data_IF_018587395596
#
_entry.id   IF_018587395596
#
_cell.length_a   1.000
_cell.length_b   1.000
_cell.length_c   1.000
_cell.angle_alpha   90.00
_cell.angle_beta   90.00
_cell.angle_gamma   90.00
#
_symmetry.space_group_name_H-M   'P 1'
#
loop_
_entity.id
_entity.type
_entity.pdbx_description
1 polymer ?
#
# COMPACT_ATOMS: atom_id res chain seq x y z
N UNK A 1 -15.07 -113.68 191.49
CA UNK A 1 -16.57 -113.44 191.28
C UNK A 1 -16.77 -112.04 191.70
N UNK A 2 -16.29 -111.62 192.46
CA UNK A 2 -16.85 -110.00 193.06
C UNK A 2 -15.42 -109.16 191.75
N UNK A 3 -14.69 -109.35 191.91
CA UNK A 3 -13.13 -109.15 190.89
C UNK A 3 -13.72 -108.47 189.26
N UNK A 4 -14.74 -109.92 188.78
CA UNK A 4 -14.74 -110.16 187.36
C UNK A 4 -15.93 -108.79 187.16
N UNK A 5 -16.62 -109.07 188.13
CA UNK A 5 -18.61 -107.80 188.29
C UNK A 5 -17.48 -106.45 188.37
N UNK A 6 -16.21 -106.03 189.45
CA UNK A 6 -15.77 -104.45 189.39
C UNK A 6 -15.04 -104.06 188.39
N UNK A 7 -14.43 -105.28 187.49
CA UNK A 7 -13.57 -104.73 186.30
C UNK A 7 -14.86 -104.36 184.67
N UNK A 8 -15.55 -105.25 184.93
CA UNK A 8 -17.00 -104.87 184.14
C UNK A 8 -17.62 -103.38 184.10
N UNK A 9 -17.98 -103.36 185.73
CA UNK A 9 -18.30 -102.27 186.05
C UNK A 9 -17.22 -100.57 185.46
N UNK A 10 -15.71 -101.02 185.74
CA UNK A 10 -15.26 -99.73 185.02
C UNK A 10 -15.19 -99.39 183.59
N UNK A 11 -15.61 -100.68 183.05
CA UNK A 11 -15.78 -100.30 181.64
C UNK A 11 -17.04 -99.90 181.25
N UNK A 12 -18.16 -99.97 182.91
CA UNK A 12 -19.42 -99.42 182.17
C UNK A 12 -19.79 -97.97 182.89
N UNK A 13 -18.95 -97.73 183.94
CA UNK A 13 -19.13 -96.25 184.33
C UNK A 13 -19.99 -95.73 184.95
N UNK A 14 -19.33 -95.62 186.38
CA UNK A 14 -19.82 -94.44 188.05
C UNK A 14 -21.13 -93.88 188.56
N UNK A 15 -21.32 -94.47 189.71
CA UNK A 15 -22.31 -94.39 191.34
C UNK A 15 -22.36 -92.80 191.69
N UNK A 16 -22.93 -92.27 192.38
CA UNK A 16 -22.51 -92.72 194.31
C UNK A 16 -23.55 -93.43 195.34
N UNK A 17 -23.18 -94.39 195.58
CA UNK A 17 -22.78 -94.77 196.91
C UNK A 17 -23.89 -95.16 198.14
N UNK A 18 -25.15 -96.11 198.11
CA UNK A 18 -24.84 -97.16 199.05
C UNK A 18 -25.88 -98.54 199.16
N UNK A 19 -25.18 -99.17 199.84
CA UNK A 19 -25.55 -100.72 199.47
C UNK A 19 -25.06 -101.66 198.07
N UNK A 20 -24.51 -102.44 198.30
CA UNK A 20 -23.78 -104.08 197.15
C UNK A 20 -24.92 -104.03 195.62
N UNK A 21 -24.06 -104.13 195.00
CA UNK A 21 -24.71 -104.42 193.57
C UNK A 21 -24.94 -106.20 192.95
N UNK A 22 -26.20 -105.86 192.64
CA UNK A 22 -26.61 -107.36 192.57
C UNK A 22 -26.49 -107.77 190.54
N UNK A 23 -26.04 -108.30 190.36
CA UNK A 23 -25.32 -108.92 188.87
C UNK A 23 -26.34 -108.80 187.52
N UNK A 24 -27.88 -108.16 187.91
CA UNK A 24 -28.98 -107.74 187.34
C UNK A 24 -28.57 -106.65 186.39
N UNK A 25 -27.60 -105.34 187.25
CA UNK A 25 -27.28 -104.39 186.90
C UNK A 25 -26.90 -104.56 185.88
N UNK A 26 -25.55 -105.00 185.86
CA UNK A 26 -24.43 -104.94 184.55
C UNK A 26 -24.69 -105.70 183.83
N UNK A 27 -25.93 -106.80 183.38
CA UNK A 27 -26.52 -107.41 182.73
C UNK A 27 -27.08 -105.97 181.69
N UNK A 28 -28.18 -105.51 181.99
CA UNK A 28 -29.10 -104.20 182.09
C UNK A 28 -28.41 -103.57 180.92
N UNK A 29 -26.95 -103.22 181.89
CA UNK A 29 -26.16 -102.48 180.51
C UNK A 29 -25.49 -102.44 179.46
N UNK A 30 -24.93 -103.89 180.14
CA UNK A 30 -24.31 -104.69 179.01
C UNK A 30 -25.92 -104.76 177.23
N UNK A 31 -26.52 -104.99 178.17
CA UNK A 31 -27.93 -104.76 177.30
C UNK A 31 -28.25 -103.83 176.81
N UNK A 32 -27.70 -102.75 176.95
CA UNK A 32 -27.94 -101.19 177.10
C UNK A 32 -26.76 -100.65 175.64
N UNK A 33 -25.65 -101.15 175.79
CA UNK A 33 -24.43 -101.05 175.02
C UNK A 33 -24.19 -101.78 173.85
N UNK A 34 -24.92 -103.20 173.87
CA UNK A 34 -25.52 -103.89 172.39
C UNK A 34 -26.69 -103.25 172.10
N UNK A 35 -27.67 -102.55 172.67
CA UNK A 35 -28.73 -101.89 172.10
C UNK A 35 -27.83 -101.13 171.40
N UNK A 36 -27.34 -100.10 172.07
CA UNK A 36 -26.48 -98.79 171.78
C UNK A 36 -25.98 -99.35 170.06
N UNK A 37 -25.05 -100.32 170.32
CA UNK A 37 -24.09 -100.97 168.93
C UNK A 37 -25.00 -100.99 168.19
N UNK A 38 -25.93 -101.85 167.97
CA UNK A 38 -27.12 -102.34 166.91
C UNK A 38 -27.64 -101.05 166.72
N UNK A 39 -27.81 -100.22 167.46
CA UNK A 39 -28.65 -98.65 166.76
C UNK A 39 -27.31 -98.20 166.21
N UNK A 40 -26.34 -97.88 166.73
CA UNK A 40 -25.01 -96.89 165.68
C UNK A 40 -24.65 -97.71 164.72
N UNK A 41 -24.66 -99.00 164.60
CA UNK A 41 -24.31 -100.13 163.53
C UNK A 41 -25.28 -100.19 162.20
N UNK A 42 -26.82 -99.58 162.92
CA UNK A 42 -28.20 -99.40 161.86
C UNK A 42 -27.82 -97.99 161.81
N UNK A 43 -27.23 -97.42 162.57
CA UNK A 43 -27.16 -95.60 161.84
C UNK A 43 -26.32 -95.39 160.86
N UNK A 44 -24.99 -95.97 161.36
CA UNK A 44 -24.20 -96.12 160.20
C UNK A 44 -24.42 -97.14 158.87
N UNK A 45 -24.99 -98.06 158.74
CA UNK A 45 -25.38 -98.62 157.66
C UNK A 45 -26.46 -97.68 156.81
N UNK A 46 -27.28 -97.05 157.67
CA UNK A 46 -28.39 -95.64 157.12
C UNK A 46 -27.44 -94.61 156.12
N UNK A 47 -26.51 -94.18 156.97
CA UNK A 47 -25.30 -93.23 156.41
C UNK A 47 -24.58 -93.62 155.43
N UNK A 48 -24.41 -94.86 154.96
CA UNK A 48 -23.67 -95.55 154.02
C UNK A 48 -24.86 -95.74 153.04
N UNK A 49 -25.68 -95.92 153.52
CA UNK A 49 -27.00 -96.06 152.06
C UNK A 49 -26.83 -94.72 151.62
N UNK A 50 -27.31 -93.63 152.35
CA UNK A 50 -27.10 -92.41 152.21
C UNK A 50 -26.16 -91.65 151.30
N UNK A 51 -25.05 -91.88 151.66
CA UNK A 51 -23.63 -91.73 150.93
C UNK A 51 -23.30 -92.18 149.58
N UNK A 52 -23.80 -93.34 149.90
CA UNK A 52 -23.82 -94.08 147.78
C UNK A 52 -24.93 -93.45 147.29
N UNK A 53 -26.57 -93.09 147.77
CA UNK A 53 -27.43 -92.09 146.98
C UNK A 53 -26.61 -90.86 146.67
N UNK A 54 -26.10 -90.24 147.33
CA UNK A 54 -25.30 -88.89 147.23
C UNK A 54 -24.19 -88.48 146.22
N UNK A 55 -23.41 -90.38 146.21
CA UNK A 55 -22.55 -90.54 145.35
C UNK A 55 -22.68 -91.06 144.06
N UNK A 56 -23.97 -91.39 144.41
CA UNK A 56 -24.49 -91.97 142.97
C UNK A 56 -25.07 -90.56 142.35
N UNK A 57 -26.20 -89.82 142.99
CA UNK A 57 -26.57 -88.39 142.21
C UNK A 57 -25.87 -87.44 141.93
N UNK A 58 -24.15 -87.48 142.78
CA UNK A 58 -23.27 -86.61 142.27
C UNK A 58 -22.63 -87.16 140.90
N UNK A 59 -22.60 -88.66 140.73
CA UNK A 59 -22.55 -88.93 139.15
C UNK A 59 -22.54 -88.60 138.19
N UNK A 60 -24.58 -89.01 138.50
CA UNK A 60 -25.07 -88.34 137.77
C UNK A 60 -25.47 -87.10 137.36
N UNK A 61 -24.88 -85.82 138.18
CA UNK A 61 -24.70 -84.60 137.91
C UNK A 61 -23.71 -84.27 137.35
N UNK A 62 -22.49 -85.03 137.56
CA UNK A 62 -21.19 -84.88 136.71
C UNK A 62 -21.51 -85.12 135.30
N UNK A 63 -22.08 -86.05 135.16
CA UNK A 63 -22.03 -87.08 133.46
C UNK A 63 -23.51 -85.99 132.84
N UNK A 64 -24.48 -85.09 133.55
CA UNK A 64 -25.22 -84.20 132.77
C UNK A 64 -24.82 -83.10 133.06
N UNK A 65 -23.49 -82.62 133.59
CA UNK A 65 -22.54 -81.04 133.47
C UNK A 65 -21.76 -81.14 131.95
N UNK A 66 -21.07 -82.90 132.15
CA UNK A 66 -20.56 -82.94 131.09
C UNK A 66 -21.82 -83.36 129.63
N UNK A 67 -22.38 -83.78 129.74
CA UNK A 67 -23.60 -83.76 128.52
C UNK A 67 -23.93 -81.97 128.20
N UNK A 68 -24.27 -81.31 128.99
CA UNK A 68 -24.07 -79.96 129.21
C UNK A 68 -23.44 -79.09 128.43
N UNK A 69 -21.96 -79.22 129.16
CA UNK A 69 -20.77 -78.76 128.48
C UNK A 69 -20.72 -79.05 126.69
N UNK A 70 -20.74 -80.49 126.14
CA UNK A 70 -20.75 -81.08 125.12
C UNK A 70 -21.46 -80.45 124.03
N UNK A 71 -22.80 -80.13 124.84
CA UNK A 71 -24.09 -79.44 123.77
C UNK A 71 -23.47 -77.92 123.57
N UNK A 72 -23.29 -77.40 124.62
CA UNK A 72 -22.95 -75.68 125.09
C UNK A 72 -22.07 -75.84 123.65
N UNK A 73 -20.64 -76.66 123.54
CA UNK A 73 -19.58 -76.66 122.43
C UNK A 73 -19.53 -76.67 121.36
N UNK A 74 -20.97 -77.34 120.88
CA UNK A 74 -21.27 -77.62 120.25
C UNK A 74 -22.44 -76.52 119.38
N UNK A 75 -23.20 -75.78 120.28
CA UNK A 75 -23.96 -74.53 119.92
C UNK A 75 -22.63 -73.40 119.39
N UNK A 76 -22.27 -73.58 120.23
CA UNK A 76 -20.88 -72.02 119.96
C UNK A 76 -20.03 -72.77 118.89
N UNK A 77 -19.51 -74.13 118.82
CA UNK A 77 -19.22 -74.30 117.15
C UNK A 77 -20.03 -73.82 115.76
N UNK A 78 -21.35 -73.90 116.24
CA UNK A 78 -22.34 -73.96 115.16
C UNK A 78 -22.68 -72.22 114.99
N UNK A 79 -23.06 -71.42 116.21
CA UNK A 79 -22.95 -70.20 115.73
C UNK A 79 -21.61 -69.53 115.67
N UNK A 80 -20.38 -70.15 115.62
CA UNK A 80 -19.36 -69.35 115.10
C UNK A 80 -19.53 -69.80 113.38
N UNK A 81 -19.74 -70.93 113.33
CA UNK A 81 -19.72 -71.08 111.92
C UNK A 81 -20.89 -70.49 111.20
N UNK A 82 -22.26 -70.25 111.78
CA UNK A 82 -23.00 -69.29 111.50
C UNK A 82 -22.36 -67.94 111.16
N UNK A 83 -21.57 -67.66 111.86
CA UNK A 83 -21.24 -66.08 111.96
C UNK A 83 -20.24 -66.16 111.20
N UNK A 84 -19.36 -66.66 110.37
CA UNK A 84 -18.74 -66.77 109.11
C UNK A 84 -19.13 -66.54 108.18
N UNK A 85 -20.09 -67.99 108.03
CA UNK A 85 -20.94 -67.82 107.01
C UNK A 85 -21.87 -66.53 106.62
N UNK A 86 -22.71 -66.01 107.65
CA UNK A 86 -22.83 -64.16 107.35
C UNK A 86 -22.36 -63.35 106.74
N UNK A 87 -21.10 -63.56 107.74
CA UNK A 87 -20.11 -62.59 107.10
C UNK A 87 -19.70 -62.39 106.00
N UNK A 88 -19.20 -63.69 105.17
CA UNK A 88 -18.64 -64.12 103.94
C UNK A 88 -19.93 -63.54 102.77
N UNK A 89 -21.71 -64.02 103.02
CA UNK A 89 -22.39 -63.56 102.34
C UNK A 89 -22.70 -62.10 103.05
N UNK A 90 -22.12 -61.50 103.63
CA UNK A 90 -22.37 -59.73 103.58
C UNK A 90 -21.71 -59.26 102.43
N UNK A 91 -20.36 -59.52 102.59
CA UNK A 91 -19.25 -58.93 101.68
C UNK A 91 -19.19 -59.47 100.66
N UNK A 92 -19.65 -60.33 99.63
CA UNK A 92 -20.55 -61.00 98.52
C UNK A 92 -21.44 -59.92 98.01
N UNK A 93 -22.61 -59.78 99.28
CA UNK A 93 -23.59 -59.04 98.87
C UNK A 93 -23.15 -57.43 98.57
N UNK A 94 -22.31 -56.90 99.22
CA UNK A 94 -21.55 -55.85 99.37
C UNK A 94 -21.11 -55.47 97.79
N UNK A 95 -20.11 -56.69 97.68
CA UNK A 95 -19.46 -56.40 96.48
C UNK A 95 -20.22 -56.61 94.76
N UNK A 96 -21.49 -57.38 94.90
CA UNK A 96 -23.09 -57.48 94.24
C UNK A 96 -23.33 -55.68 94.19
N UNK A 97 -23.33 -55.57 95.12
CA UNK A 97 -23.91 -53.87 95.14
C UNK A 97 -23.37 -53.11 94.39
N UNK A 98 -21.97 -53.40 95.19
CA UNK A 98 -20.94 -51.99 94.18
C UNK A 98 -20.81 -52.28 92.33
N UNK A 99 -20.16 -53.63 92.52
CA UNK A 99 -21.10 -53.84 90.85
C UNK A 99 -21.99 -53.36 90.28
N UNK A 100 -23.70 -53.39 90.86
CA UNK A 100 -24.83 -53.16 90.06
C UNK A 100 -24.84 -51.68 90.07
N UNK A 101 -24.14 -50.84 91.24
CA UNK A 101 -23.97 -49.02 91.71
C UNK A 101 -22.77 -48.32 90.32
N UNK A 102 -22.13 -49.49 89.98
CA UNK A 102 -21.33 -48.99 89.13
C UNK A 102 -21.57 -49.20 87.49
N UNK A 103 -22.66 -50.63 87.47
CA UNK A 103 -23.08 -50.50 86.03
C UNK A 103 -24.43 -49.62 85.60
N UNK A 104 -25.18 -48.97 86.94
CA UNK A 104 -25.82 -48.32 86.30
C UNK A 104 -25.10 -46.69 86.30
N UNK A 105 -24.43 -46.34 86.72
CA UNK A 105 -23.97 -44.84 86.87
C UNK A 105 -23.23 -45.10 85.23
N UNK A 106 -22.47 -45.61 84.99
CA UNK A 106 -21.90 -46.62 83.47
C UNK A 106 -23.19 -46.08 82.60
N UNK A 107 -24.65 -46.82 82.96
CA UNK A 107 -25.76 -46.54 81.71
C UNK A 107 -26.22 -45.36 81.49
N UNK A 108 -26.01 -44.49 83.26
CA UNK A 108 -26.46 -43.09 82.94
C UNK A 108 -25.67 -42.32 82.13
N UNK A 109 -24.12 -42.33 82.29
CA UNK A 109 -23.26 -41.62 81.34
C UNK A 109 -23.24 -42.05 80.09
N UNK A 110 -23.57 -42.89 79.62
CA UNK A 110 -24.24 -43.45 78.01
C UNK A 110 -25.50 -43.04 77.64
N UNK A 111 -26.49 -43.13 78.60
CA UNK A 111 -27.64 -42.37 78.14
C UNK A 111 -27.66 -40.81 77.73
N UNK A 112 -26.69 -40.22 78.68
CA UNK A 112 -26.80 -38.99 78.62
C UNK A 112 -25.51 -38.77 77.13
N UNK A 113 -24.78 -39.29 77.04
CA UNK A 113 -24.13 -39.54 76.27
C UNK A 113 -24.51 -39.70 74.45
N UNK A 114 -25.65 -40.52 74.42
CA UNK A 114 -26.70 -40.74 73.43
C UNK A 114 -27.73 -40.14 73.71
N UNK A 115 -27.81 -39.07 74.35
CA UNK A 115 -28.49 -37.86 74.66
C UNK A 115 -30.52 -38.66 74.68
N UNK A 116 -30.43 -39.41 75.48
CA UNK A 116 -31.79 -40.54 75.92
C UNK A 116 -32.27 -39.15 76.71
N UNK A 117 -33.65 -39.05 76.71
CA UNK A 117 -34.78 -38.01 77.52
C UNK A 117 -34.57 -38.82 79.12
N UNK A 118 -34.52 -37.79 80.27
CA UNK A 118 -34.62 -37.67 81.76
C UNK A 118 -35.90 -38.82 81.68
N UNK A 119 -36.61 -39.01 81.13
CA UNK A 119 -38.04 -39.87 81.83
C UNK A 119 -37.41 -41.62 81.25
N UNK A 120 -36.60 -41.84 80.55
CA UNK A 120 -35.95 -43.18 80.13
C UNK A 120 -34.53 -43.14 81.12
N UNK A 121 -33.77 -42.35 81.64
CA UNK A 121 -33.46 -42.48 82.75
C UNK A 121 -33.77 -42.22 84.15
N UNK A 122 -34.93 -42.59 84.26
CA UNK A 122 -35.98 -42.75 85.57
C UNK A 122 -36.58 -44.56 85.43
N UNK A 123 -36.29 -45.08 84.25
CA UNK A 123 -36.63 -46.65 84.03
C UNK A 123 -35.83 -47.15 84.80
N UNK A 124 -36.23 -49.18 84.81
CA UNK A 124 -35.20 -49.93 84.82
C UNK A 124 -34.35 -50.32 84.46
N UNK A 125 -33.39 -51.14 84.63
CA UNK A 125 -32.25 -51.32 84.46
C UNK A 125 -32.45 -51.97 82.68
N UNK A 126 -33.30 -52.35 82.20
CA UNK A 126 -33.60 -53.31 81.27
C UNK A 126 -34.25 -52.50 80.21
N UNK A 127 -35.22 -51.73 80.74
CA UNK A 127 -35.46 -50.77 79.67
C UNK A 127 -34.47 -49.64 79.64
N UNK A 128 -33.51 -49.15 79.82
CA UNK A 128 -32.31 -48.06 80.19
C UNK A 128 -31.58 -48.95 79.05
N UNK A 129 -31.02 -50.06 78.74
CA UNK A 129 -30.98 -50.86 78.27
C UNK A 129 -31.61 -50.80 76.43
N UNK A 130 -32.66 -51.29 76.86
CA UNK A 130 -33.50 -50.95 75.66
C UNK A 130 -33.59 -49.89 74.72
N UNK A 131 -33.56 -48.90 75.60
CA UNK A 131 -33.89 -47.58 74.89
C UNK A 131 -32.46 -47.43 74.08
N UNK A 132 -31.35 -47.58 74.91
CA UNK A 132 -29.64 -47.38 74.44
C UNK A 132 -29.74 -48.17 73.18
N UNK A 133 -30.09 -49.32 72.81
CA UNK A 133 -29.92 -49.92 72.13
C UNK A 133 -31.15 -49.60 70.83
N UNK A 134 -32.06 -49.18 70.90
CA UNK A 134 -32.95 -48.30 69.86
C UNK A 134 -32.70 -47.06 69.33
N UNK A 135 -31.76 -46.39 70.50
CA UNK A 135 -31.40 -44.92 70.57
C UNK A 135 -29.88 -45.15 69.11
N UNK A 136 -28.89 -46.09 69.81
CA UNK A 136 -28.09 -46.21 68.44
C UNK A 136 -28.47 -46.79 67.17
N UNK A 137 -29.11 -47.29 66.90
CA UNK A 137 -29.52 -47.95 65.66
C UNK A 137 -30.39 -46.99 65.14
N UNK A 138 -31.65 -46.30 65.84
CA UNK A 138 -32.23 -44.79 65.48
C UNK A 138 -30.42 -44.08 64.42
N UNK A 139 -29.30 -43.76 65.57
CA UNK A 139 -28.49 -43.15 65.23
C UNK A 139 -27.85 -43.31 63.60
N UNK A 140 -27.71 -45.15 63.89
CA UNK A 140 -26.50 -45.11 62.70
C UNK A 140 -27.65 -45.41 61.47
N UNK A 141 -29.21 -45.28 61.86
CA UNK A 141 -29.91 -45.11 60.23
C UNK A 141 -29.60 -43.68 59.72
N UNK A 142 -30.28 -42.56 60.80
CA UNK A 142 -30.02 -41.57 60.33
C UNK A 142 -28.37 -40.92 59.72
N UNK A 143 -27.39 -41.33 60.31
CA UNK A 143 -25.83 -40.89 59.54
C UNK A 143 -26.10 -41.60 58.33
N UNK A 144 -26.70 -43.08 58.21
CA UNK A 144 -27.02 -43.52 56.65
C UNK A 144 -27.79 -42.79 55.80
N UNK A 145 -28.61 -42.19 56.22
CA UNK A 145 -29.52 -41.47 55.69
C UNK A 145 -28.32 -40.16 55.22
N UNK A 146 -28.34 -39.64 56.21
CA UNK A 146 -27.68 -38.29 55.97
C UNK A 146 -26.18 -38.30 54.94
N UNK A 147 -25.41 -39.28 55.35
CA UNK A 147 -24.29 -40.02 54.29
C UNK A 147 -24.78 -40.27 52.86
N UNK A 148 -26.17 -40.52 52.77
CA UNK A 148 -26.49 -41.26 51.13
C UNK A 148 -27.10 -39.44 50.27
N UNK A 149 -27.25 -38.76 51.37
CA UNK A 149 -28.09 -37.16 51.12
C UNK A 149 -26.83 -36.21 49.99
N UNK A 150 -26.15 -36.41 51.37
CA UNK A 150 -24.43 -36.08 50.79
C UNK A 150 -23.81 -36.06 49.80
N UNK A 151 -23.38 -37.51 49.93
CA UNK A 151 -22.82 -38.35 48.57
C UNK A 151 -24.15 -38.01 47.54
N UNK A 152 -24.74 -37.70 47.58
CA UNK A 152 -25.73 -37.50 46.19
C UNK A 152 -25.88 -35.86 45.83
N UNK A 153 -25.63 -35.24 46.82
CA UNK A 153 -25.40 -33.77 46.91
C UNK A 153 -24.41 -33.37 45.58
N UNK A 154 -22.96 -34.01 46.22
CA UNK A 154 -22.26 -33.94 46.31
C UNK A 154 -21.55 -34.59 44.47
N UNK A 155 -22.37 -35.47 44.46
CA UNK A 155 -22.57 -36.06 42.90
C UNK A 155 -23.45 -35.09 42.06
N UNK A 156 -24.27 -34.44 42.75
CA UNK A 156 -24.89 -33.25 41.41
C UNK A 156 -24.26 -32.18 41.42
N UNK A 157 -23.14 -31.74 42.77
CA UNK A 157 -22.65 -30.65 42.62
C UNK A 157 -21.18 -30.68 41.69
N UNK A 158 -21.14 -31.81 41.61
CA UNK A 158 -19.53 -32.48 40.58
C UNK A 158 -20.10 -32.33 38.97
N UNK A 159 -21.02 -33.06 38.88
CA UNK A 159 -22.03 -32.90 37.25
C UNK A 159 -22.06 -31.46 37.15
N UNK A 160 -22.58 -30.86 38.46
CA UNK A 160 -23.16 -29.45 37.65
C UNK A 160 -22.00 -28.61 37.64
N UNK A 161 -20.54 -28.81 38.22
CA UNK A 161 -19.17 -28.25 37.79
C UNK A 161 -18.62 -28.95 36.98
N UNK A 162 -18.90 -29.91 36.08
CA UNK A 162 -18.12 -30.73 34.68
C UNK A 162 -19.34 -29.71 33.90
N UNK A 163 -20.12 -29.72 33.80
CA UNK A 163 -20.60 -29.27 32.75
C UNK A 163 -21.32 -27.48 32.39
N UNK A 164 -20.53 -26.74 34.37
CA UNK A 164 -20.22 -25.54 33.86
C UNK A 164 -18.53 -25.20 32.99
N UNK A 165 -17.74 -26.03 33.50
CA UNK A 165 -16.36 -26.31 32.97
C UNK A 165 -16.71 -26.19 31.53
N UNK A 166 -17.57 -27.49 30.70
CA UNK A 166 -17.72 -27.58 29.53
C UNK A 166 -18.31 -26.42 28.48
N UNK A 167 -18.94 -25.81 29.39
CA UNK A 167 -19.82 -24.16 29.19
C UNK A 167 -18.92 -23.38 28.85
N UNK A 168 -17.83 -23.22 29.66
CA UNK A 168 -16.95 -21.98 29.82
C UNK A 168 -15.80 -22.18 28.72
N UNK A 169 -15.27 -23.61 28.64
CA UNK A 169 -14.48 -23.66 27.55
C UNK A 169 -15.00 -23.60 25.66
N UNK A 170 -16.12 -23.92 26.07
CA UNK A 170 -17.42 -23.53 25.00
C UNK A 170 -17.10 -21.60 24.34
N UNK A 171 -17.27 -21.06 25.53
CA UNK A 171 -17.51 -19.70 25.44
C UNK A 171 -16.02 -19.61 25.13
N UNK A 172 -14.56 -19.87 26.00
CA UNK A 172 -13.76 -19.09 25.71
C UNK A 172 -13.27 -19.45 24.25
N UNK A 173 -13.46 -20.63 23.52
CA UNK A 173 -13.56 -21.00 22.09
C UNK A 173 -13.70 -20.03 21.47
N UNK A 174 -14.94 -19.66 21.56
CA UNK A 174 -16.47 -19.00 21.10
C UNK A 174 -15.47 -17.22 21.08
N UNK A 175 -14.95 -16.64 21.76
CA UNK A 175 -14.58 -15.73 22.41
C UNK A 175 -12.97 -15.38 21.58
N UNK A 176 -12.15 -16.59 21.16
CA UNK A 176 -10.74 -16.91 20.29
C UNK A 176 -11.17 -16.54 19.14
N UNK A 177 -12.46 -17.27 18.30
CA UNK A 177 -12.75 -17.26 17.35
C UNK A 177 -13.15 -15.72 16.70
N UNK A 178 -14.24 -14.52 17.50
CA UNK A 178 -14.48 -13.68 17.61
C UNK A 178 -12.95 -12.47 17.54
N UNK A 179 -11.96 -12.87 18.38
CA UNK A 179 -10.70 -12.39 18.52
C UNK A 179 -10.22 -12.43 17.08
N UNK A 180 -9.89 -13.52 17.09
CA UNK A 180 -8.78 -13.80 15.30
C UNK A 180 -9.92 -12.88 14.28
N UNK A 181 -11.27 -12.91 14.50
CA UNK A 181 -11.83 -12.21 13.20
C UNK A 181 -12.47 -11.04 13.22
N UNK A 182 -12.51 -10.12 14.75
CA UNK A 182 -11.84 -8.43 14.44
C UNK A 182 -10.04 -8.45 14.42
N UNK A 183 -9.39 -9.40 14.65
CA UNK A 183 -8.25 -9.12 13.93
C UNK A 183 -8.12 -8.94 12.38
N UNK A 184 -8.60 -9.98 11.80
CA UNK A 184 -8.81 -10.24 10.77
C UNK A 184 -9.34 -8.92 9.98
N UNK A 185 -10.59 -9.10 10.28
CA UNK A 185 -11.26 -7.33 9.97
C UNK A 185 -10.28 -6.15 9.92
N UNK A 186 -9.73 -5.94 11.07
CA UNK A 186 -9.15 -5.31 11.06
C UNK A 186 -8.16 -4.72 9.73
N UNK A 187 -7.14 -6.16 9.75
CA UNK A 187 -6.05 -5.97 8.67
C UNK A 187 -6.62 -6.09 7.24
N UNK A 188 -7.90 -6.15 6.68
CA UNK A 188 -8.76 -5.89 5.17
C UNK A 188 -8.91 -4.90 5.41
N UNK A 189 -9.13 -3.98 6.61
CA UNK A 189 -9.77 -2.58 6.18
C UNK A 189 -8.43 -1.56 6.06
N UNK A 190 -7.27 -2.20 6.98
CA UNK A 190 -6.12 -1.38 6.76
C UNK A 190 -5.73 -1.52 5.68
N UNK A 191 -5.67 -2.90 5.10
CA UNK A 191 -5.06 -3.29 3.41
C UNK A 191 -5.79 -2.39 2.64
N UNK A 192 -7.30 -2.12 2.81
CA UNK A 192 -7.78 -1.47 1.45
C UNK A 192 -8.36 0.06 1.87
N UNK A 193 -7.61 0.31 3.46
CA UNK A 193 -7.23 2.06 2.79
C UNK A 193 -5.93 2.13 2.56
N UNK A 194 -4.93 1.24 2.65
CA UNK A 194 -3.61 1.66 1.50
C UNK A 194 -4.05 1.40 0.16
N UNK A 195 -4.92 0.62 -0.67
CA UNK A 195 -4.91 0.15 -1.60
C UNK A 195 -5.36 1.20 -2.02
N UNK A 196 -6.84 1.69 -1.61
CA UNK A 196 -7.29 3.19 -1.98
C UNK A 196 -6.06 4.32 -1.92
N UNK A 197 -5.17 5.20 -1.02
CA UNK A 197 -4.47 5.68 -1.45
C UNK A 197 -3.50 5.40 -2.17
N UNK A 198 -3.19 4.35 -2.53
CA UNK A 198 -2.80 4.04 -3.76
C UNK A 198 -3.42 3.87 -5.06
N UNK A 199 -4.11 3.79 -5.16
CA UNK A 199 -5.30 4.25 -6.09
C UNK A 199 -5.75 5.93 -6.56
N UNK A 200 -5.24 6.53 -5.66
CA UNK A 200 -5.63 8.21 -5.78
C UNK A 200 -4.21 8.82 -6.19
N UNK A 201 -2.87 8.24 -5.38
CA UNK A 201 -1.69 8.72 -6.51
C UNK A 201 -1.44 7.92 -7.50
N UNK A 202 -2.23 7.36 -7.79
CA UNK A 202 -1.97 6.45 -9.24
C UNK A 202 -2.53 7.45 -10.28
N UNK A 203 -3.90 8.13 -9.66
CA UNK A 203 -4.48 8.49 -10.19
C UNK A 203 -4.57 10.16 -10.53
N UNK A 204 -3.61 10.38 -9.51
CA UNK A 204 -2.97 11.68 -9.48
C UNK A 204 -1.87 11.39 -10.86
N UNK A 205 -1.35 10.79 -10.48
CA UNK A 205 -0.38 10.27 -11.29
C UNK A 205 -0.34 10.44 -12.96
N UNK A 206 -1.45 9.51 -13.38
CA UNK A 206 -2.14 9.29 -14.52
C UNK A 206 -2.68 11.25 -15.20
N UNK A 207 -3.54 11.83 -14.11
CA UNK A 207 -4.12 12.94 -14.46
C UNK A 207 -2.61 13.93 -15.21
N UNK A 208 -1.35 14.20 -14.51
CA UNK A 208 0.02 14.46 -14.38
C UNK A 208 0.26 14.10 -15.91
N UNK A 209 0.53 12.65 -16.37
CA UNK A 209 0.97 12.51 -17.65
C UNK A 209 0.20 12.97 -18.61
N UNK A 210 -1.29 12.70 -18.32
CA UNK A 210 -2.21 13.00 -19.32
C UNK A 210 -2.18 14.66 -20.01
N UNK A 211 -2.13 15.83 -18.79
CA UNK A 211 -1.63 17.07 -18.80
C UNK A 211 -0.37 16.90 -20.15
N UNK A 212 0.54 16.70 -19.57
CA UNK A 212 2.09 16.67 -20.35
C UNK A 212 2.01 15.94 -21.83
N UNK A 213 0.78 15.45 -22.10
CA UNK A 213 0.68 14.37 -23.27
C UNK A 213 -0.56 15.54 -23.88
N UNK A 214 -1.34 15.92 -23.86
CA UNK A 214 -2.28 17.18 -23.77
C UNK A 214 -1.30 18.40 -24.58
N UNK A 215 -0.07 18.60 -24.16
CA UNK A 215 0.53 19.88 -24.24
C UNK A 215 1.59 19.32 -25.19
N UNK A 216 2.44 18.29 -25.07
CA UNK A 216 3.17 17.41 -25.89
C UNK A 216 2.46 18.13 -27.26
N UNK A 217 0.91 17.02 -27.10
CA UNK A 217 0.18 17.10 -28.63
C UNK A 217 -0.28 18.63 -28.96
N UNK A 218 -0.19 19.68 -28.26
CA UNK A 218 -0.34 21.08 -29.04
C UNK A 218 0.92 21.59 -29.12
N UNK A 219 1.69 21.37 -29.23
CA UNK A 219 3.44 21.58 -29.46
C UNK A 219 3.62 20.87 -30.61
N UNK A 220 3.29 19.46 -31.02
CA UNK A 220 3.49 19.03 -32.16
C UNK A 220 2.57 19.42 -32.79
N UNK A 221 1.34 20.16 -33.16
CA UNK A 221 0.38 20.75 -34.02
C UNK A 221 0.66 21.65 -34.31
N UNK A 222 1.27 22.65 -33.53
CA UNK A 222 2.38 24.13 -33.43
C UNK A 222 3.41 23.82 -34.89
N UNK A 223 3.99 22.60 -34.57
CA UNK A 223 5.69 22.45 -35.18
C UNK A 223 4.92 21.83 -36.87
N UNK A 224 4.07 21.12 -36.54
CA UNK A 224 3.30 20.43 -38.13
C UNK A 224 2.74 21.78 -38.70
N UNK A 225 1.94 22.45 -38.49
CA UNK A 225 1.76 23.72 -39.04
C UNK A 225 2.62 24.52 -39.41
N UNK A 226 3.79 24.99 -38.43
CA UNK A 226 5.25 25.93 -39.28
C UNK A 226 5.50 25.20 -40.27
N UNK A 227 5.65 24.00 -40.20
CA UNK A 227 5.97 22.81 -41.49
C UNK A 227 5.29 22.91 -42.96
N UNK A 228 4.34 23.14 -42.64
CA UNK A 228 3.28 23.15 -43.49
C UNK A 228 3.73 24.66 -44.36
N UNK A 229 3.48 25.31 -43.33
CA UNK A 229 3.52 27.02 -43.77
C UNK A 229 4.65 27.56 -44.85
N UNK A 230 6.18 26.64 -43.91
CA UNK A 230 7.38 26.82 -44.56
C UNK A 230 7.33 26.23 -45.83
N UNK A 231 7.23 24.85 -46.02
CA UNK A 231 6.77 24.16 -47.35
C UNK A 231 5.62 24.83 -48.64
N UNK A 232 4.96 25.48 -48.12
CA UNK A 232 4.29 26.61 -48.89
C UNK A 232 5.05 27.52 -49.38
N UNK A 233 5.92 28.50 -48.60
CA UNK A 233 7.07 29.66 -48.70
C UNK A 233 7.83 29.24 -49.76
N UNK A 234 8.34 27.83 -49.96
CA UNK A 234 9.39 27.11 -50.39
C UNK A 234 8.57 26.91 -51.84
N UNK A 235 7.68 26.58 -51.88
CA UNK A 235 7.00 26.19 -53.18
C UNK A 235 6.52 28.04 -53.96
N UNK A 236 6.57 29.09 -52.93
CA UNK A 236 6.13 30.32 -53.64
C UNK A 236 7.19 30.73 -54.10
N UNK A 237 8.26 30.41 -53.32
CA UNK A 237 10.01 31.09 -53.50
C UNK A 237 10.29 30.19 -54.67
N UNK A 238 10.14 28.57 -55.60
CA UNK A 238 10.33 28.18 -56.81
C UNK A 238 9.76 28.68 -57.56
N UNK A 239 8.60 28.92 -57.57
CA UNK A 239 7.58 29.63 -58.47
C UNK A 239 8.02 30.78 -59.11
N UNK A 240 8.34 31.95 -57.93
CA UNK A 240 8.99 33.19 -58.27
C UNK A 240 10.67 32.76 -58.64
N UNK A 241 11.36 32.24 -58.20
CA UNK A 241 12.56 31.73 -59.27
C UNK A 241 12.58 31.05 -60.70
N UNK A 242 11.33 30.40 -61.18
CA UNK A 242 10.75 29.80 -62.27
C UNK A 242 10.67 31.06 -63.43
N UNK A 243 9.83 32.45 -62.39
CA UNK A 243 9.29 33.51 -63.31
C UNK A 243 10.45 34.32 -63.47
N UNK A 244 11.59 34.10 -62.35
CA UNK A 244 12.71 35.40 -63.05
C UNK A 244 13.42 34.68 -63.63
N UNK A 245 13.45 33.39 -63.81
CA UNK A 245 14.73 32.58 -64.90
C UNK A 245 13.95 32.98 -66.71
N UNK A 246 12.48 32.69 -66.40
CA UNK A 246 12.29 33.27 -67.55
C UNK A 246 11.44 34.94 -68.07
N UNK A 247 11.90 35.83 -67.17
CA UNK A 247 12.23 36.91 -67.85
C UNK A 247 13.91 37.15 -67.87
N UNK A 248 14.42 36.71 -67.35
CA UNK A 248 15.58 37.03 -67.60
C UNK A 248 16.12 36.43 -69.11
N UNK A 249 15.28 35.32 -69.17
CA UNK A 249 15.46 34.59 -70.84
C UNK A 249 14.62 35.58 -71.96
N UNK A 250 13.53 36.01 -71.50
CA UNK A 250 12.88 36.85 -72.53
C UNK A 250 14.00 38.16 -72.86
N UNK A 251 14.41 38.80 -71.65
CA UNK A 251 15.00 39.84 -71.53
C UNK A 251 16.58 39.48 -72.47
N UNK A 252 17.41 38.38 -72.36
CA UNK A 252 18.45 37.83 -73.15
C UNK A 252 17.76 37.91 -74.59
N UNK A 253 16.75 37.11 -75.23
CA UNK A 253 15.87 37.50 -76.37
C UNK A 253 15.94 38.87 -76.60
N UNK A 254 14.94 39.38 -76.20
CA UNK A 254 15.13 40.87 -76.54
C UNK A 254 16.37 41.59 -76.96
N UNK A 255 17.51 41.66 -76.02
CA UNK A 255 19.01 42.00 -76.23
C UNK A 255 19.34 41.45 -77.63
N UNK A 256 19.19 40.21 -77.69
CA UNK A 256 19.54 39.52 -79.12
C UNK A 256 18.75 40.23 -80.22
N UNK A 257 17.83 40.62 -80.01
CA UNK A 257 16.74 41.33 -80.92
C UNK A 257 17.01 42.89 -81.25
N UNK A 258 17.30 43.28 -80.15
CA UNK A 258 17.83 44.90 -80.01
C UNK A 258 19.44 44.92 -80.61
N UNK A 259 20.31 44.33 -80.54
CA UNK A 259 21.45 44.13 -81.25
C UNK A 259 21.42 43.51 -82.63
N UNK A 260 20.55 43.04 -82.78
CA UNK A 260 20.31 42.84 -84.71
C UNK A 260 19.47 43.93 -85.33
N UNK A 261 18.59 45.00 -84.43
CA UNK A 261 18.14 45.98 -85.30
C UNK A 261 18.38 47.00 -85.20
N UNK A 262 19.72 47.49 -84.53
CA UNK A 262 21.09 48.27 -84.22
C UNK A 262 21.69 47.93 -85.58
N UNK A 263 21.65 46.62 -85.43
CA UNK A 263 23.50 46.38 -86.99
C UNK A 263 22.25 47.03 -88.16
N UNK A 264 21.11 46.21 -88.03
CA UNK A 264 20.32 46.44 -89.03
C UNK A 264 20.11 48.33 -89.59
N UNK A 265 20.03 49.02 -88.32
CA UNK A 265 19.90 50.68 -87.97
C UNK A 265 20.98 51.07 -88.90
N UNK A 266 22.28 50.75 -88.55
CA UNK A 266 23.53 51.16 -88.68
C UNK A 266 24.15 50.50 -90.49
N UNK A 267 23.26 49.46 -90.79
CA UNK A 267 23.61 49.20 -92.13
C UNK A 267 22.19 50.51 -93.53
N UNK A 268 21.45 50.62 -92.49
CA UNK A 268 20.29 51.62 -93.32
C UNK A 268 21.09 53.24 -93.35
N UNK A 269 21.47 53.37 -92.11
CA UNK A 269 21.76 54.59 -92.20
C UNK A 269 23.56 54.94 -92.74
N UNK A 270 24.29 53.69 -93.15
CA UNK A 270 24.96 53.88 -93.94
C UNK A 270 25.06 53.83 -95.60
N UNK A 271 23.77 53.29 -95.97
CA UNK A 271 23.00 53.35 -97.47
C UNK A 271 22.47 54.51 -97.41
N UNK A 272 21.51 55.46 -96.09
CA UNK A 272 20.78 56.79 -96.31
C UNK A 272 22.14 58.03 -96.57
N UNK A 273 23.45 57.46 -96.33
CA UNK A 273 24.34 58.44 -96.53
C UNK A 273 24.81 58.40 -97.58
N UNK A 274 25.21 57.07 -98.01
CA UNK A 274 25.68 57.00 -99.52
C UNK A 274 24.58 57.28 -100.41
N UNK A 275 23.24 57.12 -100.28
CA UNK A 275 22.25 57.73 -101.91
C UNK A 275 22.17 59.21 -100.85
N UNK A 276 22.02 59.74 -99.96
CA UNK A 276 22.70 61.15 -100.09
C UNK A 276 23.38 62.26 -100.70
N UNK A 277 25.09 61.36 -100.29
CA UNK A 277 26.08 61.90 -101.45
C UNK A 277 25.93 61.80 -102.71
N UNK A 278 25.18 61.01 -103.24
CA UNK A 278 24.73 60.19 -104.71
C UNK A 278 23.90 61.41 -105.39
N UNK A 279 23.25 61.89 -104.54
CA UNK A 279 21.89 62.85 -105.03
C UNK A 279 22.50 64.22 -104.69
N UNK A 280 22.93 64.23 -103.78
CA UNK A 280 24.02 65.71 -103.45
C UNK A 280 24.95 65.81 -105.19
N UNK A 281 25.87 64.57 -105.69
CA UNK A 281 26.31 65.13 -106.33
C UNK A 281 25.69 64.70 -107.82
N UNK A 282 24.53 64.07 -107.91
CA UNK A 282 23.80 64.38 -109.15
C UNK A 282 23.05 65.73 -109.00
N UNK A 283 22.68 66.34 -107.97
CA UNK A 283 21.64 67.89 -107.72
C UNK A 283 23.33 68.75 -108.38
N UNK A 284 24.07 68.89 -107.60
CA UNK A 284 25.19 69.21 -108.46
C UNK A 284 25.75 69.27 -110.35
N UNK A 285 25.75 68.30 -110.36
CA UNK A 285 25.56 67.73 -112.10
C UNK A 285 24.57 68.12 -112.78
N UNK A 286 23.83 68.10 -112.27
CA UNK A 286 21.98 68.68 -113.25
C UNK A 286 22.13 70.24 -112.98
N UNK A 287 22.87 70.98 -111.91
CA UNK A 287 23.16 72.86 -111.60
C UNK A 287 24.15 72.83 -112.50
N UNK A 288 25.27 72.19 -112.86
CA UNK A 288 26.56 72.44 -113.69
C UNK A 288 25.93 72.40 -115.49
N UNK A 289 25.14 71.73 -115.53
CA UNK A 289 24.52 71.06 -116.92
C UNK A 289 23.60 72.16 -117.10
N UNK A 290 22.78 72.65 -116.46
CA UNK A 290 21.41 73.87 -116.78
C UNK A 290 22.28 75.32 -116.90
N UNK A 291 23.47 75.48 -116.08
CA UNK A 291 24.33 76.21 -115.80
C UNK A 291 24.94 76.46 -117.74
N UNK A 292 25.68 75.30 -118.11
CA UNK A 292 26.30 75.10 -119.13
C UNK A 292 25.19 75.50 -120.91
N UNK A 293 23.80 74.85 -120.59
CA UNK A 293 22.83 74.88 -121.17
C UNK A 293 22.71 76.78 -121.59
N UNK A 294 22.35 77.11 -120.10
CA UNK A 294 21.95 79.12 -119.57
C UNK A 294 23.38 79.61 -121.02
N UNK A 295 24.84 79.21 -120.38
CA UNK A 295 25.86 79.37 -121.04
C UNK A 295 25.51 79.82 -122.57
N UNK A 296 25.32 78.21 -123.07
CA UNK A 296 25.14 78.07 -124.61
C UNK A 296 24.05 78.82 -125.64
N UNK A 297 22.69 78.94 -124.45
CA UNK A 297 21.51 80.10 -124.79
C UNK A 297 21.83 81.49 -124.85
N UNK A 298 22.92 81.91 -124.03
CA UNK A 298 23.07 83.23 -124.09
C UNK A 298 24.58 83.95 -125.08
N UNK A 299 25.01 82.43 -125.48
CA UNK A 299 25.96 82.51 -127.08
C UNK A 299 24.80 82.57 -128.53
N UNK A 300 23.99 81.80 -128.23
CA UNK A 300 23.19 81.95 -129.46
C UNK A 300 22.14 83.34 -129.52
N UNK A 301 21.97 83.70 -128.01
CA UNK A 301 21.12 84.84 -128.15
C UNK A 301 21.95 85.89 -129.09
N UNK A 302 23.73 85.95 -128.63
CA UNK A 302 24.14 87.12 -129.17
C UNK A 302 24.82 86.42 -130.74
N UNK A 303 24.67 85.29 -130.97
CA UNK A 303 24.86 85.52 -132.68
C UNK A 303 23.62 85.69 -133.41
N UNK A 304 22.67 85.69 -133.00
CA UNK A 304 20.77 85.97 -133.31
C UNK A 304 20.93 87.52 -133.57
N UNK A 305 21.70 88.30 -132.35
CA UNK A 305 21.68 89.85 -132.52
C UNK A 305 22.53 90.33 -133.28
N UNK A 306 23.98 89.60 -133.79
CA UNK A 306 24.50 90.02 -134.68
C UNK A 306 24.17 89.70 -136.14
N UNK A 307 23.26 88.67 -136.08
CA UNK A 307 22.65 88.49 -137.46
C UNK A 307 21.44 89.26 -137.88
N UNK A 308 20.71 90.34 -136.88
CA UNK A 308 19.98 91.15 -137.17
C UNK A 308 20.63 92.04 -137.32
N UNK A 309 21.65 92.71 -137.06
CA UNK A 309 22.10 93.97 -137.21
C UNK A 309 22.99 94.19 -138.67
N UNK A 310 23.01 92.89 -139.12
CA UNK A 310 23.80 92.43 -140.54
C UNK A 310 22.83 92.81 -141.52
N UNK A 311 21.71 92.71 -140.99
CA UNK A 311 20.36 92.49 -142.04
C UNK A 311 20.15 93.68 -142.05
N UNK A 312 20.05 94.30 -140.88
CA UNK A 312 19.56 95.55 -140.78
C UNK A 312 20.59 96.58 -141.90
N UNK A 313 21.80 96.76 -142.12
CA UNK A 313 22.36 97.61 -142.41
C UNK A 313 22.52 97.21 -144.02
N UNK A 314 22.28 95.69 -144.47
CA UNK A 314 21.55 95.52 -145.74
C UNK A 314 20.88 96.06 -146.65
N UNK A 315 19.67 96.40 -145.54
CA UNK A 315 18.36 96.83 -146.05
C UNK A 315 18.60 98.20 -145.90
N UNK A 316 19.67 98.66 -145.26
CA UNK A 316 19.79 100.93 -145.40
C UNK A 316 21.18 100.92 -146.60
N UNK A 317 21.73 100.04 -147.44
CA UNK A 317 22.40 100.07 -148.14
C UNK A 317 21.46 100.27 -149.51
N UNK A 318 20.06 98.95 -149.64
CA UNK A 318 19.73 98.75 -150.40
C UNK A 318 18.80 100.15 -150.92
N UNK A 319 18.27 101.07 -149.25
CA UNK A 319 17.50 102.19 -149.40
C UNK A 319 18.39 103.24 -150.48
N UNK A 320 19.93 103.47 -150.06
CA UNK A 320 20.14 104.78 -150.65
C UNK A 320 20.70 104.69 -151.73
N UNK A 321 20.85 103.28 -152.66
CA UNK A 321 20.91 103.03 -154.31
C UNK A 321 20.01 103.24 -154.94
N UNK A 322 18.90 103.24 -153.91
CA UNK A 322 17.49 103.21 -154.79
C UNK A 322 17.09 104.62 -155.21
N UNK A 323 17.27 105.78 -154.03
CA UNK A 323 17.19 106.83 -153.70
C UNK A 323 18.05 107.90 -155.53
N UNK A 324 19.17 107.16 -155.24
CA UNK A 324 20.28 107.50 -155.89
C UNK A 324 19.75 107.38 -157.85
N UNK A 325 19.22 106.78 -157.94
CA UNK A 325 18.33 106.77 -159.45
C UNK A 325 17.11 106.96 -159.87
N UNK A 326 16.50 107.80 -159.49
CA UNK A 326 15.85 109.14 -159.47
C UNK A 326 14.31 108.42 -159.94
N UNK A 327 14.30 107.18 -159.08
CA UNK A 327 13.12 106.52 -158.77
C UNK A 327 12.02 106.26 -157.57
N UNK A 328 11.18 107.33 -157.47
CA UNK A 328 10.25 107.51 -156.15
C UNK A 328 9.25 106.34 -156.32
N UNK A 329 10.11 104.98 -155.49
CA UNK A 329 9.65 104.31 -154.51
C UNK A 329 9.91 103.04 -154.57
N UNK A 330 10.54 102.67 -153.36
CA UNK A 330 12.25 101.65 -153.11
C UNK A 330 10.85 100.30 -152.41
N UNK A 331 10.39 99.97 -152.68
CA UNK A 331 9.23 98.90 -152.48
C UNK A 331 8.97 97.80 -153.29
N UNK A 332 9.29 97.55 -155.18
CA UNK A 332 8.75 96.86 -155.59
C UNK A 332 10.07 96.47 -156.67
N UNK A 333 10.98 97.20 -156.61
CA UNK A 333 12.02 97.18 -157.66
C UNK A 333 13.02 95.86 -157.32
N UNK A 334 13.13 94.64 -158.39
CA UNK A 334 14.07 93.74 -157.98
C UNK A 334 15.57 93.95 -158.53
N UNK A 335 16.48 93.60 -157.16
CA UNK A 335 18.05 94.29 -157.49
C UNK A 335 18.63 94.18 -159.01
N UNK A 336 17.97 93.19 -159.53
CA UNK A 336 18.55 92.91 -160.69
C UNK A 336 18.30 94.16 -161.71
N UNK A 337 17.04 95.04 -162.12
CA UNK A 337 16.58 95.58 -162.48
C UNK A 337 17.49 97.00 -162.37
N UNK A 338 17.56 97.83 -160.98
CA UNK A 338 18.60 98.62 -160.63
C UNK A 338 19.58 98.32 -161.19
N UNK A 339 20.70 97.55 -161.15
CA UNK A 339 21.84 96.78 -161.70
C UNK A 339 22.20 96.95 -163.09
N UNK A 340 20.48 96.96 -163.94
CA UNK A 340 20.57 96.84 -165.65
C UNK A 340 20.40 98.65 -165.77
N UNK A 341 19.32 99.48 -165.15
CA UNK A 341 19.57 100.81 -165.25
C UNK A 341 21.24 101.42 -164.52
N UNK A 342 21.67 100.75 -163.80
CA UNK A 342 23.07 101.26 -163.94
C UNK A 342 24.19 101.02 -165.49
N UNK A 343 23.46 100.03 -165.64
CA UNK A 343 24.42 99.21 -167.01
C UNK A 343 24.09 100.78 -168.57
N UNK A 344 23.21 101.09 -168.64
CA UNK A 344 22.91 102.03 -169.63
C UNK A 344 23.43 103.42 -168.96
N UNK A 345 23.41 104.03 -167.91
CA UNK A 345 24.57 105.21 -167.93
C UNK A 345 25.60 105.36 -167.84
N UNK A 346 26.29 103.83 -167.87
CA UNK A 346 27.69 103.57 -167.44
C UNK A 346 28.69 103.52 -169.33
N UNK A 347 27.64 103.38 -170.23
CA UNK A 347 28.86 102.80 -171.72
C UNK A 347 28.71 103.94 -172.92
N UNK A 348 27.94 105.12 -172.26
CA UNK A 348 28.07 105.78 -173.80
C UNK A 348 29.89 106.77 -173.11
N UNK A 349 31.27 106.44 -173.88
CA UNK A 349 31.92 107.11 -173.59
C UNK A 349 33.28 106.27 -172.84
N UNK A 350 34.04 106.23 -173.48
CA UNK A 350 34.97 105.17 -173.29
C UNK A 350 36.14 105.67 -172.25
N UNK A 351 37.04 105.17 -171.46
CA UNK A 351 38.28 104.61 -171.20
C UNK A 351 39.29 104.70 -169.74
N UNK A 352 39.96 103.29 -169.82
CA UNK A 352 40.88 103.58 -168.61
C UNK A 352 40.47 102.72 -167.26
N UNK A 353 41.05 101.99 -166.40
CA UNK A 353 42.65 101.69 -166.52
C UNK A 353 42.09 100.41 -164.82
N UNK A 354 43.01 99.57 -164.53
CA UNK A 354 42.70 98.73 -163.76
C UNK A 354 43.20 98.55 -162.20
N UNK A 355 43.18 97.30 -161.45
CA UNK A 355 44.19 96.88 -160.20
C UNK A 355 43.66 96.43 -159.71
N UNK A 356 43.18 94.65 -159.15
CA UNK A 356 44.65 94.65 -158.71
C UNK A 356 44.75 94.32 -157.15
N UNK A 357 44.83 93.56 -156.06
CA UNK A 357 45.28 93.08 -155.06
C UNK A 357 44.85 92.04 -154.28
N UNK A 358 45.15 90.62 -154.18
CA UNK A 358 46.45 89.89 -153.46
C UNK A 358 46.34 90.19 -152.14
N UNK A 359 46.34 90.10 -150.94
CA UNK A 359 47.03 89.28 -149.92
C UNK A 359 46.99 88.05 -149.61
N UNK A 360 47.90 87.22 -149.39
CA UNK A 360 48.06 85.82 -148.80
C UNK A 360 48.27 85.67 -147.33
N UNK A 361 48.19 84.02 -146.68
CA UNK A 361 48.18 83.69 -145.62
C UNK A 361 48.96 84.27 -144.60
N UNK A 362 49.59 83.59 -143.75
CA UNK A 362 49.72 81.98 -143.15
C UNK A 362 49.47 82.16 -141.12
N UNK A 363 49.60 81.13 -140.98
CA UNK A 363 50.29 79.74 -139.77
C UNK A 363 50.42 79.75 -138.55
N UNK A 364 49.57 78.94 -137.46
CA UNK A 364 50.21 78.13 -137.18
C UNK A 364 51.02 78.74 -135.36
N UNK A 365 51.17 77.88 -134.32
CA UNK A 365 50.81 77.03 -133.03
C UNK A 365 51.17 77.54 -131.77
N UNK A 366 51.14 76.33 -131.04
CA UNK A 366 51.93 76.08 -129.93
C UNK A 366 51.09 75.82 -128.58
N UNK A 367 51.19 75.15 -127.35
CA UNK A 367 51.17 73.54 -126.79
C UNK A 367 51.76 73.92 -125.31
N UNK A 368 51.19 72.58 -124.79
CA UNK A 368 51.75 72.30 -123.58
C UNK A 368 51.37 72.37 -122.37
N UNK A 369 50.39 71.62 -121.66
CA UNK A 369 50.64 70.45 -120.79
C UNK A 369 51.35 70.66 -118.82
N UNK A 370 49.93 70.31 -118.29
CA UNK A 370 50.85 69.77 -116.98
C UNK A 370 49.65 68.21 -116.07
N UNK A 371 51.01 67.39 -116.07
CA UNK A 371 50.27 65.63 -115.19
C UNK A 371 50.52 66.48 -113.86
N UNK A 372 49.86 65.23 -112.94
CA UNK A 372 50.39 64.70 -111.81
C UNK A 372 49.09 63.48 -111.38
N UNK A 373 49.02 61.81 -111.20
CA UNK A 373 49.68 61.11 -110.46
C UNK A 373 49.63 61.06 -109.32
N UNK A 374 49.31 59.95 -108.48
CA UNK A 374 49.22 58.67 -108.39
C UNK A 374 49.34 57.97 -106.66
N UNK A 375 49.03 56.63 -106.81
CA UNK A 375 49.14 55.51 -105.99
C UNK A 375 49.10 55.63 -104.75
N UNK A 376 48.79 54.38 -103.79
CA UNK A 376 49.38 53.54 -103.29
C UNK A 376 48.68 52.46 -102.66
N UNK A 377 48.70 51.18 -102.85
CA UNK A 377 48.32 50.00 -102.21
C UNK A 377 49.59 49.16 -100.60
N UNK A 378 48.78 48.53 -99.82
CA UNK A 378 49.85 47.51 -99.47
C UNK A 378 49.22 47.99 -97.79
N UNK A 379 49.41 47.00 -96.72
CA UNK A 379 49.26 45.59 -96.95
C UNK A 379 49.67 45.17 -95.24
N UNK A 380 49.23 44.01 -94.74
CA UNK A 380 49.44 42.71 -93.85
C UNK A 380 49.06 42.96 -92.54
N UNK A 381 48.46 41.58 -91.92
CA UNK A 381 47.95 41.76 -90.54
C UNK A 381 48.88 41.66 -89.08
N UNK A 382 49.04 40.90 -88.92
CA UNK A 382 48.48 39.38 -88.07
C UNK A 382 47.67 39.10 -87.08
N UNK A 383 46.72 38.26 -86.69
CA UNK A 383 46.95 36.62 -85.86
C UNK A 383 47.51 36.72 -84.60
N UNK A 384 46.89 36.35 -83.09
CA UNK A 384 46.77 35.85 -82.28
C UNK A 384 45.83 35.40 -81.33
N UNK A 385 45.42 34.03 -81.38
CA UNK A 385 45.89 32.62 -80.82
C UNK A 385 45.23 32.75 -79.24
N UNK A 386 44.40 31.82 -78.92
CA UNK A 386 44.34 31.12 -77.73
C UNK A 386 43.35 31.69 -76.14
N UNK A 387 42.48 30.32 -75.82
CA UNK A 387 41.90 29.73 -74.78
C UNK A 387 43.26 29.10 -73.98
N UNK A 388 43.23 28.62 -73.40
CA UNK A 388 41.98 28.23 -72.12
C UNK A 388 42.08 28.42 -70.33
N UNK A 389 40.75 27.93 -70.04
CA UNK A 389 40.53 27.17 -68.41
C UNK A 389 41.24 27.70 -67.39
N UNK A 390 40.10 27.06 -66.51
CA UNK A 390 40.18 27.39 -64.90
C UNK A 390 41.13 25.99 -63.79
N UNK A 391 41.11 25.85 -62.48
CA UNK A 391 40.25 26.25 -61.48
C UNK A 391 40.68 26.97 -60.24
N UNK A 392 39.52 25.96 -59.55
CA UNK A 392 40.03 25.73 -58.18
C UNK A 392 38.56 26.25 -57.03
N UNK A 393 38.24 25.13 -56.31
CA UNK A 393 37.51 25.63 -55.04
C UNK A 393 37.91 25.73 -53.95
N UNK A 394 37.00 26.79 -53.20
CA UNK A 394 37.00 26.14 -51.56
C UNK A 394 36.51 27.18 -50.75
N UNK A 395 35.42 26.47 -49.76
CA UNK A 395 34.55 27.29 -49.36
C UNK A 395 32.63 27.02 -49.11
#
# INVERSE_FOLDING_TARGET
MEAFLKEVEVVLGDLPESALPKEERVLDKLREVCRRDKSSNASVRELEVRLAEVSQEHARQTELLGAAGQREQQIQCRVHKLESELLTAGVSKDGLSHEKQQYLTFLEKLSEKMKIEHIATDLGFDMRLEAILTRAEQLTRQEGTALVETKTLAYSLQKKVKEQKERLESKELHMELLRRKVAQLDEEKRSRSALSVERDDATLANRKLQKKVERLQAELSVMRFSNTELKAQLADTNELKIRVMEQKQAIEEQSKSLGKLEKNKAKVEKRLTTVKTELEIQEYRARDELLQAQRLLHSQANDMAELAQREKRLQDFCTVVSQMLGVDMPASLPSSEVIKRLDVLIHSGHHHFPLACHCATPHHPHLMVSACSSLTEGSLGPEVQALPAPPVTDG
#
